data_IF_764275081430
#
_entry.id   IF_764275081430
#
_cell.length_a   1.000
_cell.length_b   1.000
_cell.length_c   1.000
_cell.angle_alpha   90.00
_cell.angle_beta   90.00
_cell.angle_gamma   90.00
#
_symmetry.space_group_name_H-M   'P 1'
#
loop_
_entity.id
_entity.type
_entity.pdbx_description
1 polymer ?
#
# COMPACT_ATOMS: atom_id res chain seq x y z
N UNK A 1 -3.03 -8.19 -12.02
CA UNK A 1 -1.77 -7.72 -11.11
C UNK A 1 -1.97 -7.07 -10.07
N UNK A 2 -1.02 -7.07 -9.26
CA UNK A 2 -0.99 -6.30 -7.96
C UNK A 2 0.98 -5.68 -7.90
N UNK A 3 0.95 -4.69 -7.94
CA UNK A 3 2.25 -3.73 -7.77
C UNK A 3 2.44 -3.32 -6.23
N UNK A 4 3.73 -3.20 -6.15
CA UNK A 4 3.71 -3.39 -4.86
C UNK A 4 4.82 -2.28 -4.42
N UNK A 5 4.81 -1.13 -3.58
CA UNK A 5 6.82 -0.16 -3.42
C UNK A 5 6.18 0.13 -1.80
N UNK A 6 7.36 -0.03 -1.28
CA UNK A 6 7.74 0.49 -0.10
C UNK A 6 7.71 2.62 -0.20
N UNK A 7 6.94 3.29 0.97
CA UNK A 7 7.13 4.33 0.82
C UNK A 7 8.43 5.38 1.26
N UNK A 8 9.27 3.89 2.31
CA UNK A 8 10.45 4.70 2.38
C UNK A 8 11.92 3.86 1.99
N UNK A 9 11.34 3.26 0.95
CA UNK A 9 12.36 2.37 0.27
C UNK A 9 13.51 3.25 0.08
N UNK A 10 14.78 2.89 0.44
CA UNK A 10 16.09 3.92 0.22
C UNK A 10 16.96 3.78 -1.28
N UNK A 11 16.16 2.79 -1.43
CA UNK A 11 17.13 1.72 -2.88
C UNK A 11 16.10 2.02 -3.71
N UNK A 12 14.93 1.78 -4.06
CA UNK A 12 14.26 2.51 -5.37
C UNK A 12 12.81 3.62 -4.93
N UNK A 13 13.22 4.49 -5.43
CA UNK A 13 12.24 5.69 -5.15
C UNK A 13 10.57 5.27 -5.61
N UNK A 14 10.05 5.14 -4.47
CA UNK A 14 8.80 4.82 -4.56
C UNK A 14 8.03 5.70 -5.42
N UNK A 15 7.91 6.78 -5.28
CA UNK A 15 7.64 8.16 -6.42
C UNK A 15 7.53 7.36 -8.07
N UNK A 16 8.79 6.66 -8.68
CA UNK A 16 8.76 6.33 -9.75
C UNK A 16 7.94 5.21 -10.05
N UNK A 17 8.08 4.01 -9.02
CA UNK A 17 6.51 3.12 -9.42
C UNK A 17 5.41 3.70 -9.34
N UNK A 18 4.71 4.61 -8.74
CA UNK A 18 3.70 5.43 -8.78
C UNK A 18 3.82 6.19 -9.73
N UNK A 19 4.66 6.97 -10.62
CA UNK A 19 4.47 7.17 -11.63
C UNK A 19 4.01 6.43 -13.21
N UNK A 20 4.91 5.42 -13.15
CA UNK A 20 4.62 4.37 -14.05
C UNK A 20 3.78 3.93 -14.10
N UNK A 21 2.63 3.70 -12.69
CA UNK A 21 1.65 2.94 -12.91
C UNK A 21 0.44 3.90 -12.76
N UNK A 22 0.81 5.06 -12.75
CA UNK A 22 -0.41 5.94 -13.14
C UNK A 22 0.02 6.07 -14.56
N UNK A 23 0.54 6.35 -15.22
CA UNK A 23 1.01 6.56 -16.78
C UNK A 23 0.58 5.28 -17.69
N UNK A 24 0.59 3.84 -16.56
CA UNK A 24 0.23 2.59 -17.61
C UNK A 24 -1.08 2.68 -17.36
N UNK A 25 -1.99 3.71 -16.43
CA UNK A 25 -3.66 3.25 -16.36
C UNK A 25 -4.21 4.16 -17.32
N UNK A 26 -3.26 5.58 -17.84
CA UNK A 26 -3.66 6.41 -18.87
C UNK A 26 -3.45 6.07 -20.22
N UNK A 27 -2.41 5.01 -20.34
CA UNK A 27 -2.29 4.14 -21.76
C UNK A 27 -2.97 3.48 -21.62
N UNK A 28 -3.60 2.73 -21.02
CA UNK A 28 -4.14 1.94 -21.26
C UNK A 28 -5.48 1.83 -20.87
N UNK A 29 -6.45 2.50 -20.21
CA UNK A 29 -7.48 3.09 -20.27
C UNK A 29 -7.85 4.48 -20.44
N UNK A 30 -7.14 5.09 -21.13
CA UNK A 30 -7.59 6.56 -21.93
C UNK A 30 -6.65 7.66 -20.83
N UNK A 31 -6.71 8.95 -20.81
CA UNK A 31 -6.15 9.98 -19.97
C UNK A 31 -7.05 10.56 -19.43
N UNK A 32 -6.65 11.06 -18.02
CA UNK A 32 -7.19 11.21 -16.79
C UNK A 32 -8.12 9.77 -16.24
N UNK A 33 -7.88 8.57 -16.64
CA UNK A 33 -7.90 7.66 -16.03
C UNK A 33 -6.83 7.39 -14.99
N UNK A 34 -7.65 6.65 -14.05
CA UNK A 34 -6.20 6.60 -12.67
C UNK A 34 -6.41 5.13 -11.94
N UNK A 35 -5.28 4.62 -11.39
CA UNK A 35 -5.40 3.44 -11.17
C UNK A 35 -6.39 2.65 -10.30
N UNK A 36 -6.53 3.60 -9.79
CA UNK A 36 -7.81 3.22 -8.91
C UNK A 36 -9.32 2.37 -10.23
N UNK A 37 -9.46 3.11 -10.86
CA UNK A 37 -10.31 2.51 -11.71
C UNK A 37 -10.01 0.84 -12.88
N UNK A 38 -8.18 0.98 -12.82
CA UNK A 38 -7.99 -0.40 -13.30
C UNK A 38 -8.43 -1.56 -13.07
N UNK A 39 -9.12 -2.18 -13.80
CA UNK A 39 -9.51 -3.49 -13.44
C UNK A 39 -8.32 -4.47 -13.77
N UNK A 40 -7.74 -4.48 -14.08
CA UNK A 40 -6.43 -5.58 -14.10
C UNK A 40 -4.88 -5.13 -13.22
N UNK A 41 -4.98 -3.76 -13.29
CA UNK A 41 -3.62 -3.48 -12.17
C UNK A 41 -3.69 -3.01 -11.25
N UNK A 42 -3.14 -3.06 -9.75
CA UNK A 42 -3.80 -2.20 -8.81
C UNK A 42 -1.94 -2.36 -7.45
N UNK A 43 -2.25 -0.99 -7.54
CA UNK A 43 -0.49 -0.68 -6.88
C UNK A 43 -1.38 -0.38 -5.00
N UNK A 44 -0.37 -1.31 -4.68
CA UNK A 44 -0.18 -1.16 -3.28
C UNK A 44 0.92 -0.40 -2.10
N UNK A 45 0.59 1.01 -1.70
CA UNK A 45 1.99 1.32 -1.37
C UNK A 45 1.91 1.17 -0.17
N UNK A 46 3.35 0.94 0.85
CA UNK A 46 3.25 0.27 1.98
C UNK A 46 4.00 1.73 2.74
N UNK A 47 3.44 2.13 4.07
CA UNK A 47 3.94 3.67 4.78
C UNK A 47 5.06 2.88 5.58
N UNK A 48 5.93 3.43 5.32
CA UNK A 48 7.18 3.25 6.33
C UNK A 48 7.92 1.73 5.83
N UNK A 49 7.30 1.43 4.83
CA UNK A 49 7.84 -0.31 3.65
C UNK A 49 8.97 0.40 3.04
N UNK A 50 10.12 -0.68 3.12
CA UNK A 50 11.72 0.20 3.00
C UNK A 50 11.44 -1.17 1.38
N UNK A 51 13.07 -1.24 0.98
CA UNK A 51 13.05 -1.90 -0.31
C UNK A 51 12.51 -3.63 0.07
N UNK A 52 11.63 -3.76 -0.26
CA UNK A 52 10.98 -5.20 -0.42
C UNK A 52 10.10 -5.76 1.03
N UNK A 53 10.93 -4.68 2.15
CA UNK A 53 10.22 -5.20 3.06
C UNK A 53 10.08 -4.01 4.11
N UNK A 54 10.31 -3.59 5.53
CA UNK A 54 10.05 -2.35 6.04
C UNK A 54 11.73 -1.35 6.44
N UNK A 55 11.65 -0.13 6.50
CA UNK A 55 12.65 0.06 6.36
C UNK A 55 13.08 0.24 7.83
N UNK A 56 13.41 -0.42 8.26
CA UNK A 56 14.16 -1.05 9.88
C UNK A 56 14.61 0.10 10.49
N UNK A 57 15.81 0.47 10.10
CA UNK A 57 16.20 1.74 11.03
C UNK A 57 15.37 2.93 11.01
N UNK A 58 14.39 2.91 10.05
CA UNK A 58 13.51 4.51 10.19
C UNK A 58 12.27 4.13 11.01
N UNK A 59 11.94 3.10 10.78
CA UNK A 59 10.74 2.57 10.74
C UNK A 59 10.42 0.95 11.34
N UNK A 60 11.07 0.88 12.59
CA UNK A 60 11.22 -0.57 12.96
C UNK A 60 10.03 -1.68 13.35
N UNK A 61 8.88 -0.17 13.78
CA UNK A 61 7.33 -0.69 13.75
C UNK A 61 6.70 -1.32 12.81
N UNK A 62 7.17 -1.20 11.74
CA UNK A 62 6.61 -1.45 10.38
C UNK A 62 6.70 -2.75 10.07
N UNK A 63 5.60 -3.64 9.99
CA UNK A 63 5.17 -5.07 9.31
C UNK A 63 6.60 -5.28 8.00
N UNK A 64 7.07 -6.09 8.03
CA UNK A 64 8.16 -6.70 7.42
C UNK A 64 7.84 -7.69 5.88
N UNK A 65 6.22 -8.35 6.55
CA UNK A 65 5.99 -9.48 6.05
C UNK A 65 4.76 -9.50 5.41
N UNK A 66 3.76 -9.45 4.36
CA UNK A 66 2.98 -8.66 3.36
C UNK A 66 2.34 -10.01 2.81
N UNK A 67 1.02 -10.24 3.31
CA UNK A 67 0.10 -11.59 2.25
C UNK A 67 -0.79 -11.51 1.09
N UNK A 68 -0.03 -11.17 -0.18
CA UNK A 68 -0.78 -10.94 -1.39
C UNK A 68 -1.54 -11.95 -1.72
N UNK A 69 -0.72 -13.30 -1.73
CA UNK A 69 -1.37 -14.09 -2.18
C UNK A 69 -2.82 -14.14 -2.41
N UNK A 70 -3.84 -14.60 -0.99
CA UNK A 70 -5.24 -14.25 -1.11
C UNK A 70 -5.75 -13.57 -1.55
N UNK A 71 -5.07 -12.41 -1.94
CA UNK A 71 -5.14 -11.17 -2.29
C UNK A 71 -5.54 -11.06 -3.86
N UNK A 72 -4.41 -12.06 -4.58
CA UNK A 72 -4.57 -12.23 -6.01
C UNK A 72 -5.17 -13.28 -6.23
N UNK A 73 -5.51 -14.51 -5.66
CA UNK A 73 -6.36 -15.59 -5.96
C UNK A 73 -7.93 -15.15 -5.94
N UNK A 74 -8.26 -14.26 -4.58
CA UNK A 74 -10.05 -13.89 -4.37
C UNK A 74 -10.26 -12.99 -5.50
N UNK A 75 -9.00 -12.14 -6.23
CA UNK A 75 -9.53 -11.55 -7.85
C UNK A 75 -9.54 -11.95 -9.14
N UNK A 76 -8.84 -13.05 -8.97
CA UNK A 76 -8.71 -14.00 -10.16
C UNK A 76 -9.82 -14.66 -10.44
N UNK A 77 -10.12 -15.51 -8.81
CA UNK A 77 -11.03 -16.65 -8.84
C UNK A 77 -12.86 -15.79 -8.66
N UNK A 78 -12.74 -14.97 -8.07
CA UNK A 78 -13.98 -13.97 -7.96
C UNK A 78 -14.57 -12.73 -8.37
N UNK A 79 -13.44 -12.20 -9.30
CA UNK A 79 -13.45 -10.73 -9.31
C UNK A 79 -13.44 -9.57 -8.66
N UNK A 80 -13.09 -10.19 -7.28
CA UNK A 80 -13.65 -9.41 -6.17
C UNK A 80 -11.98 -8.53 -5.80
N UNK A 81 -12.05 -7.62 -6.78
CA UNK A 81 -10.43 -6.83 -6.37
C UNK A 81 -9.71 -6.45 -5.13
N UNK A 82 -8.73 -6.28 -5.05
CA UNK A 82 -8.71 -6.17 -3.15
C UNK A 82 -8.14 -5.03 -2.79
N UNK A 83 -9.28 -4.33 -2.47
CA UNK A 83 -9.44 -2.70 -2.48
C UNK A 83 -8.78 -1.92 -1.14
N UNK A 84 -8.93 -3.22 0.41
CA UNK A 84 -8.91 -3.28 1.11
C UNK A 84 -8.04 -4.77 1.84
N UNK A 85 -7.91 -4.50 3.10
CA UNK A 85 -7.16 -5.78 4.17
C UNK A 85 -6.18 -6.51 3.38
N UNK A 86 -4.90 -6.55 3.19
CA UNK A 86 -4.40 -6.85 2.34
C UNK A 86 -3.83 -7.25 4.28
N UNK A 87 -3.20 -8.19 4.46
CA UNK A 87 -2.38 -8.73 5.89
C UNK A 87 -0.90 -7.96 5.99
N UNK A 88 -0.88 -7.38 6.44
CA UNK A 88 1.04 -7.56 6.91
C UNK A 88 1.33 -7.71 8.27
N UNK A 89 2.38 -8.10 8.76
CA UNK A 89 2.64 -8.29 9.95
C UNK A 89 4.20 -8.51 10.17
N UNK A 90 5.01 -9.05 11.74
CA UNK A 90 6.26 -9.16 11.98
C UNK A 90 7.09 -8.33 11.65
N UNK A 91 6.86 -6.93 12.21
CA UNK A 91 7.55 -6.38 12.71
C UNK A 91 9.38 -6.75 13.32
N UNK A 92 10.42 -5.97 13.28
CA UNK A 92 11.63 -6.19 13.93
C UNK A 92 11.52 -6.16 14.95
N UNK A 93 10.67 -4.78 16.17
CA UNK A 93 11.04 -4.73 17.51
C UNK A 93 10.14 -5.42 18.16
N UNK A 94 9.96 -6.63 17.57
CA UNK A 94 9.05 -7.70 18.23
C UNK A 94 8.01 -7.59 18.79
N UNK A 95 7.06 -6.18 18.82
CA UNK A 95 5.99 -5.99 18.52
C UNK A 95 4.89 -6.85 17.54
N UNK A 96 3.67 -7.41 18.38
CA UNK A 96 2.81 -8.20 17.59
C UNK A 96 1.72 -7.23 16.74
N UNK A 97 2.19 -6.35 15.84
CA UNK A 97 1.55 -5.10 14.96
C UNK A 97 1.65 -5.74 14.15
N UNK A 98 0.09 -6.20 13.52
CA UNK A 98 -0.28 -6.02 12.12
C UNK A 98 -1.46 -4.60 11.79
N UNK A 99 -0.82 -5.01 10.35
CA UNK A 99 -1.52 -3.23 9.58
C UNK A 99 -1.96 -4.25 8.60
N UNK A 100 -3.53 -3.58 7.81
CA UNK A 100 -4.40 -3.96 6.66
C UNK A 100 -3.36 -3.17 5.97
N UNK A 101 -3.39 -3.30 4.12
CA UNK A 101 -2.95 -2.70 3.38
C UNK A 101 -4.17 -2.22 2.70
N UNK A 102 -4.13 -1.16 1.70
CA UNK A 102 -4.73 -0.82 0.96
C UNK A 102 -4.13 -0.42 -0.74
N UNK A 103 -5.08 -1.09 -2.01
CA UNK A 103 -4.56 -0.47 -2.68
C UNK A 103 -4.39 0.80 -2.86
N UNK A 104 -3.87 1.70 -3.73
CA UNK A 104 -3.80 3.02 -4.02
C UNK A 104 -5.02 3.41 -4.83
N UNK A 105 -5.92 4.56 -4.51
CA UNK A 105 -5.38 6.00 -3.09
C UNK A 105 -5.47 5.68 -2.20
N UNK A 106 -6.19 4.71 -1.52
CA UNK A 106 -7.09 4.59 -0.62
C UNK A 106 -5.45 4.14 0.98
N UNK A 107 -5.67 4.98 1.79
CA UNK A 107 -4.87 4.15 3.06
C UNK A 107 -6.27 4.27 4.13
N UNK A 108 -4.91 3.20 5.22
CA UNK A 108 -5.58 2.92 6.27
C UNK A 108 -5.42 3.63 7.35
N UNK A 109 -6.13 4.66 8.08
CA UNK A 109 -5.54 5.08 9.58
C UNK A 109 -6.19 4.68 10.73
N UNK A 110 -5.39 4.53 11.34
CA UNK A 110 -5.59 4.30 13.09
C UNK A 110 -6.93 5.62 13.73
N UNK A 111 -7.89 5.20 13.63
CA UNK A 111 -8.69 6.15 14.99
C UNK A 111 -7.82 5.32 15.76
N UNK A 112 -7.23 6.03 17.41
CA UNK A 112 -6.59 5.56 18.46
C UNK A 112 -8.00 4.46 18.86
N UNK A 113 -7.85 3.38 19.62
CA UNK A 113 -8.68 2.57 20.10
C UNK A 113 -9.16 1.29 19.18
N UNK A 114 -8.19 1.10 17.76
CA UNK A 114 -8.61 0.01 17.36
C UNK A 114 -9.10 -0.17 16.33
N UNK A 115 -10.28 1.35 15.97
CA UNK A 115 -11.01 1.39 14.89
C UNK A 115 -10.28 1.68 13.39
N UNK A 116 -10.45 1.58 12.30
CA UNK A 116 -9.80 2.01 11.39
C UNK A 116 -10.95 2.59 10.32
N UNK A 117 -10.54 4.06 10.16
CA UNK A 117 -10.97 4.66 8.34
C UNK A 117 -10.29 4.24 7.53
N UNK A 118 -10.92 4.05 6.20
CA UNK A 118 -10.00 4.23 5.33
C UNK A 118 -10.40 6.09 4.60
N UNK A 119 -9.41 6.91 4.44
CA UNK A 119 -9.12 7.70 3.79
C UNK A 119 -8.46 7.70 2.14
N UNK A 120 -8.41 8.90 1.65
CA UNK A 120 -8.02 9.00 0.27
C UNK A 120 -6.45 9.79 0.23
N UNK A 121 -5.34 9.06 -0.04
CA UNK A 121 -3.76 9.56 -0.33
C UNK A 121 -4.32 10.83 -1.34
N UNK A 122 -4.22 11.80 -1.56
CA UNK A 122 -4.50 13.32 -2.68
C UNK A 122 -2.49 13.86 -2.96
N UNK A 123 -1.97 13.13 -1.74
CA UNK A 123 -0.07 13.99 -1.84
C UNK A 123 0.52 13.02 -0.54
N UNK A 124 1.79 12.89 -0.71
CA UNK A 124 2.99 13.07 0.38
C UNK A 124 2.99 13.69 1.53
N UNK A 125 2.21 14.67 1.67
CA UNK A 125 2.32 15.78 2.76
C UNK A 125 0.98 15.21 3.89
N UNK A 126 0.10 14.37 3.68
CA UNK A 126 -0.89 13.86 4.23
C UNK A 126 -0.92 12.31 5.16
N UNK A 127 0.20 12.08 4.65
CA UNK A 127 0.59 10.54 4.91
C UNK A 127 1.39 10.81 6.33
N UNK A 128 2.71 11.53 6.79
CA UNK A 128 3.24 11.71 7.52
C UNK A 128 2.23 12.39 9.01
N UNK A 129 1.00 12.80 9.13
CA UNK A 129 0.29 12.96 9.84
C UNK A 129 -0.22 12.05 10.24
N UNK A 130 -0.56 10.78 9.59
CA UNK A 130 -1.14 9.98 9.57
C UNK A 130 -0.36 8.25 10.62
N UNK A 131 1.05 8.68 10.65
CA UNK A 131 1.91 7.61 11.44
C UNK A 131 3.06 8.38 12.64
N UNK A 132 2.35 9.37 12.77
CA UNK A 132 2.92 9.82 14.03
C UNK A 132 2.22 9.29 14.93
N UNK A 133 2.83 8.30 15.78
CA UNK A 133 2.49 7.75 16.92
C UNK A 133 4.06 8.18 17.80
#
# INVERSE_FOLDING_TARGET
>A
MIVFAGWADPNIAPKGTLKHVEAHAEGTLGKGHTIAENDFVKLVMIPGGGHCGSNIAKYPSVPTKYDFSPAIAGWVETGSAPLKGIRSWDPIDGNLRSRRLCTWPRLLSTMGKGTWTIGRATSLHRMTKLFKV
#
